data_IF_172988494297
#
_entry.id   IF_172988494297
#
_cell.length_a   1.000
_cell.length_b   1.000
_cell.length_c   1.000
_cell.angle_alpha   90.00
_cell.angle_beta   90.00
_cell.angle_gamma   90.00
#
_symmetry.space_group_name_H-M   'P 1'
#
loop_
_entity.id
_entity.type
_entity.pdbx_description
1 polymer ?
#
# COMPACT_ATOMS: atom_id res chain seq x y z
N UNK A 1 2.35 25.21 23.02
CA UNK A 1 0.98 24.76 23.01
C UNK A 1 0.82 24.33 24.38
N UNK A 2 -0.19 24.66 24.99
CA UNK A 2 -0.65 24.38 26.08
C UNK A 2 -1.15 22.82 26.03
N UNK A 3 -1.11 22.03 25.31
CA UNK A 3 -1.33 20.59 25.49
C UNK A 3 -0.27 19.70 25.79
N UNK A 4 -0.79 18.86 27.14
CA UNK A 4 0.39 17.87 27.70
C UNK A 4 0.47 16.65 26.29
N UNK A 5 -0.27 16.40 25.90
CA UNK A 5 0.14 15.46 24.46
C UNK A 5 1.10 16.35 23.43
N UNK A 6 0.40 17.47 23.29
CA UNK A 6 1.72 18.27 22.11
C UNK A 6 2.89 18.48 22.43
N UNK A 7 3.47 18.31 23.56
CA UNK A 7 4.65 18.82 23.56
C UNK A 7 5.62 17.01 23.88
N UNK A 8 4.55 16.13 24.17
CA UNK A 8 5.35 14.94 24.41
C UNK A 8 5.96 14.65 22.47
N UNK A 9 4.62 14.72 21.57
CA UNK A 9 4.94 14.34 20.24
C UNK A 9 5.81 15.13 19.55
N UNK A 10 6.00 16.54 19.85
CA UNK A 10 7.12 17.89 19.06
C UNK A 10 7.96 17.17 18.96
N UNK A 11 8.85 16.74 19.81
CA UNK A 11 10.59 16.13 19.56
C UNK A 11 10.61 15.16 18.44
N UNK A 12 9.46 13.89 18.49
CA UNK A 12 9.48 13.35 17.11
C UNK A 12 8.78 14.08 15.42
N UNK A 13 7.83 14.60 15.91
CA UNK A 13 7.69 15.27 15.02
C UNK A 13 8.51 16.71 14.07
N UNK A 14 9.41 16.67 14.90
CA UNK A 14 10.55 17.98 14.61
C UNK A 14 12.18 16.99 14.16
N UNK A 15 11.46 16.02 14.69
CA UNK A 15 12.70 14.72 14.15
C UNK A 15 12.87 14.36 12.55
N UNK A 16 11.63 14.08 12.32
CA UNK A 16 11.16 13.60 10.92
C UNK A 16 10.98 14.45 9.96
N UNK A 17 10.61 15.37 10.68
CA UNK A 17 10.64 16.90 9.82
C UNK A 17 12.03 17.44 9.10
N UNK A 18 12.77 17.42 10.13
CA UNK A 18 14.52 17.68 9.96
C UNK A 18 14.89 16.61 8.80
N UNK A 19 14.49 14.85 8.82
CA UNK A 19 15.09 13.94 7.78
C UNK A 19 14.68 14.20 6.63
N UNK A 20 12.70 14.31 6.39
CA UNK A 20 12.40 14.85 5.06
C UNK A 20 13.20 16.38 4.75
N UNK A 21 13.81 17.07 5.40
CA UNK A 21 13.83 18.34 4.96
C UNK A 21 15.06 18.24 4.22
N UNK A 22 16.42 17.69 4.95
CA UNK A 22 17.42 16.63 4.71
C UNK A 22 17.79 16.11 3.18
N UNK A 23 16.78 15.11 3.20
CA UNK A 23 16.18 14.51 1.82
C UNK A 23 16.19 15.26 1.04
N UNK A 24 15.39 16.44 1.16
CA UNK A 24 14.70 17.33 -0.04
C UNK A 24 16.17 18.07 -0.50
N UNK A 25 16.67 18.63 0.67
CA UNK A 25 18.21 19.21 0.08
C UNK A 25 18.75 18.40 -0.58
N UNK A 26 19.18 17.21 -0.45
CA UNK A 26 19.84 16.17 -0.90
C UNK A 26 19.23 15.54 -2.51
N UNK A 27 18.29 15.31 -2.41
CA UNK A 27 17.66 15.18 -3.78
C UNK A 27 17.51 16.29 -4.56
N UNK A 28 16.78 17.21 -4.03
CA UNK A 28 17.05 18.75 -4.98
C UNK A 28 18.68 19.32 -5.11
N UNK A 29 19.30 18.78 -4.83
CA UNK A 29 21.13 19.40 -4.75
C UNK A 29 21.28 18.40 -6.46
N UNK A 30 20.67 17.19 -6.56
CA UNK A 30 21.34 16.06 -7.50
C UNK A 30 20.51 16.78 -8.91
N UNK A 31 19.04 17.09 -8.39
CA UNK A 31 18.53 17.77 -9.31
C UNK A 31 18.89 18.65 -10.36
N UNK A 32 19.49 19.85 -9.23
CA UNK A 32 19.99 21.06 -9.60
C UNK A 32 21.02 21.02 -10.46
N UNK A 33 21.94 20.21 -9.96
CA UNK A 33 23.01 19.78 -10.77
C UNK A 33 23.17 19.32 -12.10
N UNK A 34 22.29 18.50 -12.49
CA UNK A 34 21.90 18.10 -13.51
C UNK A 34 21.16 18.69 -13.99
N UNK A 35 20.26 19.39 -13.69
CA UNK A 35 19.29 20.66 -14.88
C UNK A 35 20.60 21.70 -15.56
N UNK A 36 21.66 21.80 -14.68
CA UNK A 36 22.45 22.57 -14.93
C UNK A 36 23.48 21.99 -15.93
N UNK A 37 24.43 20.84 -15.74
CA UNK A 37 24.91 19.97 -16.78
C UNK A 37 24.12 19.47 -17.63
N UNK A 38 22.51 19.28 -17.95
CA UNK A 38 22.12 19.36 -19.12
C UNK A 38 21.71 20.86 -19.87
N UNK A 39 21.34 21.90 -19.05
CA UNK A 39 21.52 23.12 -20.02
C UNK A 39 22.86 23.07 -21.03
N UNK A 40 24.05 23.32 -19.74
CA UNK A 40 25.36 23.46 -20.39
C UNK A 40 25.53 22.70 -21.67
N UNK A 41 25.06 21.20 -21.51
CA UNK A 41 25.27 20.17 -22.85
C UNK A 41 24.09 20.66 -23.78
N UNK A 42 22.55 20.88 -23.83
CA UNK A 42 22.00 21.53 -24.84
C UNK A 42 22.46 22.83 -25.41
N UNK A 43 23.30 23.61 -24.57
CA UNK A 43 23.63 24.88 -25.29
C UNK A 43 25.17 24.69 -26.29
N UNK A 44 25.39 23.70 -25.01
CA UNK A 44 27.13 23.42 -26.09
C UNK A 44 26.68 23.10 -27.18
N UNK A 45 25.65 21.40 -27.45
CA UNK A 45 25.29 20.89 -28.67
C UNK A 45 24.65 21.94 -29.45
N UNK A 46 23.56 23.38 -29.28
CA UNK A 46 23.14 24.20 -30.27
C UNK A 46 24.12 24.69 -30.38
N UNK A 47 25.41 25.47 -30.05
CA UNK A 47 26.63 25.92 -30.50
C UNK A 47 27.85 24.99 -31.93
N UNK A 48 26.87 23.82 -31.72
CA UNK A 48 28.01 22.59 -32.45
C UNK A 48 29.20 22.32 -31.68
N UNK A 49 29.30 22.37 -30.63
CA UNK A 49 30.83 22.35 -29.97
C UNK A 49 30.86 20.85 -29.75
N UNK A 50 32.05 20.37 -30.22
CA UNK A 50 32.73 18.89 -30.09
C UNK A 50 33.66 18.40 -29.33
N UNK A 51 34.42 17.43 -28.81
CA UNK A 51 35.63 17.36 -27.95
C UNK A 51 35.71 17.95 -27.08
N UNK A 52 37.45 18.12 -27.00
CA UNK A 52 37.57 19.20 -25.57
C UNK A 52 36.98 20.33 -25.25
N UNK A 53 36.66 20.96 -26.40
CA UNK A 53 35.64 22.69 -26.33
C UNK A 53 34.77 22.26 -26.14
N UNK A 54 34.23 21.33 -25.94
CA UNK A 54 32.59 21.37 -25.61
C UNK A 54 32.68 21.01 -23.78
N UNK A 55 33.99 20.16 -23.52
CA UNK A 55 34.24 20.07 -21.89
C UNK A 55 34.19 20.87 -21.36
N UNK A 56 35.42 22.30 -22.04
CA UNK A 56 35.86 22.99 -21.27
C UNK A 56 34.26 24.02 -21.38
N UNK A 57 33.48 24.23 -22.07
CA UNK A 57 32.34 24.83 -22.40
C UNK A 57 31.35 24.42 -21.37
N UNK A 58 31.10 23.41 -21.03
CA UNK A 58 30.06 22.68 -20.25
C UNK A 58 30.86 23.29 -18.59
N UNK A 59 31.85 22.77 -18.51
CA UNK A 59 32.62 23.27 -17.31
C UNK A 59 32.25 24.63 -16.53
N UNK A 60 32.13 25.47 -17.71
CA UNK A 60 32.50 26.82 -17.57
C UNK A 60 31.20 27.33 -17.74
N UNK A 61 30.19 27.15 -17.94
CA UNK A 61 28.76 27.19 -17.93
C UNK A 61 27.85 26.48 -16.54
N UNK A 62 28.57 25.37 -15.91
CA UNK A 62 28.36 24.65 -14.82
C UNK A 62 28.50 26.14 -13.66
N UNK A 63 29.94 25.98 -13.79
CA UNK A 63 31.22 27.17 -12.39
C UNK A 63 30.21 28.67 -12.71
N UNK A 64 29.94 29.30 -14.00
CA UNK A 64 29.46 30.40 -13.85
C UNK A 64 27.85 30.70 -14.60
N UNK A 65 26.95 29.52 -14.00
CA UNK A 65 25.53 29.53 -14.79
C UNK A 65 25.28 30.91 -14.72
N UNK A 66 24.42 31.19 -15.92
CA UNK A 66 23.51 32.67 -15.84
C UNK A 66 22.37 32.55 -15.15
N UNK A 67 21.67 33.48 -14.72
CA UNK A 67 20.53 33.53 -13.59
C UNK A 67 19.03 33.21 -14.29
N UNK A 68 19.24 33.24 -15.66
CA UNK A 68 18.12 32.25 -16.21
C UNK A 68 18.52 30.67 -16.07
N UNK A 69 19.69 30.15 -16.11
CA UNK A 69 19.97 28.89 -15.73
C UNK A 69 19.68 28.36 -14.21
N UNK A 70 20.07 29.24 -13.31
CA UNK A 70 19.56 29.38 -12.17
C UNK A 70 18.09 28.77 -12.04
N UNK A 71 17.34 30.20 -12.96
CA UNK A 71 16.28 29.58 -12.22
C UNK A 71 15.50 28.50 -12.68
N UNK A 72 15.82 28.30 -14.27
CA UNK A 72 15.59 26.84 -14.61
C UNK A 72 15.56 25.83 -13.56
N UNK A 73 17.10 25.68 -13.21
CA UNK A 73 17.38 24.62 -12.66
C UNK A 73 16.51 24.56 -11.07
N UNK A 74 16.62 25.10 -10.19
CA UNK A 74 15.94 25.61 -9.22
C UNK A 74 14.27 25.45 -9.48
N UNK A 75 13.83 25.76 -10.76
CA UNK A 75 12.55 24.96 -10.95
C UNK A 75 12.72 23.22 -10.71
N UNK A 76 13.53 22.95 -11.19
CA UNK A 76 13.74 21.16 -11.77
C UNK A 76 14.06 20.53 -10.43
N UNK A 77 14.42 21.38 -9.33
CA UNK A 77 14.78 21.02 -7.82
C UNK A 77 13.55 20.99 -7.33
N UNK A 78 12.70 22.11 -7.38
CA UNK A 78 11.68 22.08 -6.36
C UNK A 78 10.24 20.79 -7.35
N UNK A 79 10.61 21.03 -8.92
CA UNK A 79 10.10 19.83 -9.12
C UNK A 79 10.18 18.23 -8.85
N UNK A 80 11.15 17.83 -8.88
CA UNK A 80 11.67 17.10 -8.14
C UNK A 80 11.87 16.47 -7.04
N UNK A 81 11.47 17.30 -5.93
CA UNK A 81 11.36 17.49 -4.56
C UNK A 81 9.69 17.67 -4.08
N UNK A 82 9.07 17.48 -5.01
CA UNK A 82 7.78 17.97 -4.97
C UNK A 82 7.07 19.00 -4.17
N UNK A 83 8.09 20.20 -4.50
CA UNK A 83 8.00 20.92 -3.50
C UNK A 83 7.77 22.85 -4.41
N UNK A 84 6.98 22.48 -5.29
CA UNK A 84 6.73 23.54 -6.15
C UNK A 84 5.32 24.60 -5.57
N UNK A 85 5.62 25.69 -6.26
CA UNK A 85 4.67 26.73 -6.11
C UNK A 85 3.15 25.74 -5.86
N UNK A 86 2.14 26.41 -5.45
CA UNK A 86 1.07 26.35 -5.24
C UNK A 86 -0.01 26.64 -5.94
N UNK A 87 -0.56 26.00 -6.98
CA UNK A 87 -1.46 26.09 -8.12
C UNK A 87 -2.86 26.27 -7.68
N UNK A 88 -4.22 26.41 -8.66
CA UNK A 88 -5.60 26.19 -8.19
C UNK A 88 -6.05 25.09 -7.55
N UNK A 89 -5.63 24.20 -7.91
CA UNK A 89 -5.59 22.54 -7.58
C UNK A 89 -5.43 22.54 -5.97
N UNK A 90 -4.13 23.38 -5.52
CA UNK A 90 -3.94 23.20 -4.29
C UNK A 90 -4.80 24.73 -3.23
N UNK A 91 -5.27 25.52 -4.10
CA UNK A 91 -6.66 26.36 -3.37
C UNK A 91 -7.60 25.47 -2.96
N UNK A 92 -8.38 24.60 -4.03
CA UNK A 92 -9.32 23.45 -3.46
C UNK A 92 -8.72 22.37 -2.56
N UNK A 93 -7.55 21.84 -2.16
CA UNK A 93 -7.47 21.57 -1.31
C UNK A 93 -7.12 22.54 -0.06
N UNK A 94 -6.81 23.79 -0.25
CA UNK A 94 -6.41 24.34 1.05
C UNK A 94 -7.98 24.93 1.29
N UNK A 95 -9.11 24.88 0.54
CA UNK A 95 -10.51 24.69 0.71
C UNK A 95 -11.09 24.14 2.09
N UNK A 96 -10.59 22.94 1.89
CA UNK A 96 -10.72 21.81 2.96
C UNK A 96 -10.26 22.32 4.50
N UNK A 97 -9.43 22.98 4.35
CA UNK A 97 -8.67 24.01 5.43
C UNK A 97 -9.77 24.71 6.20
N UNK A 98 -10.71 24.94 5.47
CA UNK A 98 -11.54 26.31 5.63
C UNK A 98 -12.61 25.95 6.52
N UNK A 99 -13.16 23.96 6.80
CA UNK A 99 -14.15 23.84 7.41
C UNK A 99 -13.67 23.78 8.79
N UNK A 100 -14.53 24.29 9.50
CA UNK A 100 -14.80 24.73 10.97
C UNK A 100 -14.33 23.25 11.95
N UNK A 101 -14.83 22.31 11.93
CA UNK A 101 -14.14 20.84 12.37
C UNK A 101 -12.53 20.69 12.41
N UNK A 102 -11.89 21.47 11.60
CA UNK A 102 -10.29 21.23 10.94
C UNK A 102 -9.69 22.30 11.15
N UNK A 103 -10.19 23.61 11.49
CA UNK A 103 -9.73 24.84 11.62
C UNK A 103 -8.94 24.69 12.88
N UNK A 104 -8.98 24.17 14.05
CA UNK A 104 -8.34 23.56 14.89
C UNK A 104 -7.05 23.07 15.02
N UNK A 105 -6.70 22.05 13.95
CA UNK A 105 -5.56 21.28 14.40
C UNK A 105 -5.31 21.40 12.31
N UNK A 106 -5.60 22.04 11.41
CA UNK A 106 -5.44 21.91 10.28
C UNK A 106 -3.70 21.41 9.82
N UNK A 107 -3.06 21.99 10.57
CA UNK A 107 -1.41 22.03 10.76
C UNK A 107 -1.09 21.08 11.24
N UNK A 108 -1.66 19.78 11.32
CA UNK A 108 -1.53 18.54 12.16
C UNK A 108 -1.78 17.48 11.71
N UNK A 109 -3.09 17.39 11.33
CA UNK A 109 -4.20 16.34 9.90
C UNK A 109 -3.62 16.41 8.98
N UNK A 110 -2.80 17.61 7.85
CA UNK A 110 -2.56 17.16 6.40
C UNK A 110 -1.29 17.88 6.69
N UNK A 111 -0.28 16.94 6.86
CA UNK A 111 1.30 18.08 7.19
C UNK A 111 1.53 18.54 5.67
N UNK A 112 1.24 18.03 5.16
CA UNK A 112 2.64 17.97 3.53
C UNK A 112 1.41 18.03 2.08
N UNK A 113 0.16 19.38 2.42
CA UNK A 113 -0.63 19.64 0.91
C UNK A 113 -0.10 19.49 -0.18
N UNK A 114 1.35 20.30 -0.17
CA UNK A 114 2.06 21.06 -1.23
C UNK A 114 2.53 19.74 -2.00
N UNK A 115 3.35 19.01 -1.15
CA UNK A 115 3.58 17.76 -1.87
C UNK A 115 2.43 16.51 -2.35
N UNK A 116 1.80 16.41 -1.55
CA UNK A 116 0.40 15.50 -1.95
C UNK A 116 -0.06 16.29 -3.37
N UNK A 117 -0.61 17.40 -3.53
CA UNK A 117 -0.77 18.09 -4.46
C UNK A 117 0.32 17.81 -5.65
N UNK A 118 1.28 18.06 -5.44
CA UNK A 118 2.42 18.40 -6.53
C UNK A 118 3.10 16.80 -6.81
N UNK A 119 2.23 15.65 -5.65
CA UNK A 119 2.58 14.35 -6.22
C UNK A 119 1.23 13.68 -7.30
N UNK A 120 0.39 14.54 -7.14
CA UNK A 120 -0.87 14.04 -7.85
C UNK A 120 -1.03 14.88 -9.30
N UNK A 121 0.01 15.81 -9.42
CA UNK A 121 0.22 16.72 -10.64
C UNK A 121 1.29 15.72 -11.47
N UNK A 122 1.73 15.50 -10.90
CA UNK A 122 3.19 14.12 -11.27
C UNK A 122 2.78 13.26 -12.00
N UNK A 123 1.77 12.21 -11.29
CA UNK A 123 1.11 11.05 -11.81
C UNK A 123 0.26 11.60 -13.10
N UNK A 124 -0.80 12.89 -12.93
CA UNK A 124 -1.32 13.17 -14.55
C UNK A 124 -0.42 13.34 -15.47
N UNK A 125 0.62 14.00 -15.21
CA UNK A 125 1.32 14.21 -16.09
C UNK A 125 2.45 12.93 -17.24
N UNK A 126 2.19 11.70 -15.98
CA UNK A 126 2.79 10.80 -17.23
C UNK A 126 1.64 9.63 -17.08
N UNK A 127 0.55 9.77 -16.91
CA UNK A 127 -0.51 9.10 -17.32
C UNK A 127 -0.43 9.02 -18.36
N UNK A 128 -1.01 7.81 -19.48
CA UNK A 128 -0.59 8.47 -20.91
C UNK A 128 -2.23 9.40 -21.83
N UNK A 129 -2.16 9.92 -22.16
CA UNK A 129 -3.34 10.75 -22.70
C UNK A 129 -3.93 11.88 -21.87
N UNK A 130 -3.60 11.52 -20.96
CA UNK A 130 -4.02 12.51 -19.87
C UNK A 130 -3.31 14.01 -19.53
N UNK A 131 -2.08 13.61 -19.61
CA UNK A 131 -0.55 14.63 -19.34
C UNK A 131 -0.61 15.44 -20.88
N UNK A 132 -1.05 15.20 -21.90
CA UNK A 132 -1.25 15.39 -23.31
C UNK A 132 -2.18 16.55 -23.46
N UNK A 133 -3.46 15.53 -23.26
CA UNK A 133 -4.97 16.82 -23.09
C UNK A 133 -4.75 17.90 -21.66
N UNK A 134 -4.23 17.79 -20.73
CA UNK A 134 -3.74 19.12 -19.67
C UNK A 134 -2.94 19.93 -20.21
N UNK A 135 -1.94 19.26 -20.79
CA UNK A 135 -1.04 20.68 -21.78
C UNK A 135 -1.61 21.05 -22.48
N UNK A 136 -2.38 20.76 -23.36
CA UNK A 136 -3.28 21.22 -24.56
C UNK A 136 -3.97 22.35 -23.95
N UNK A 137 -4.94 21.44 -22.52
CA UNK A 137 -5.51 22.46 -22.58
C UNK A 137 -4.94 23.84 -21.62
N UNK A 138 -4.29 23.81 -20.93
CA UNK A 138 -3.53 24.43 -20.42
C UNK A 138 -3.48 25.55 -21.44
N UNK A 139 -2.77 25.38 -22.58
CA UNK A 139 -2.33 26.29 -23.68
C UNK A 139 -3.36 26.81 -24.65
N UNK A 140 -4.92 26.57 -24.25
CA UNK A 140 -5.93 27.22 -25.34
C UNK A 140 -6.09 26.39 -26.39
N UNK A 141 -5.73 24.57 -26.44
CA UNK A 141 -6.47 24.01 -27.28
C UNK A 141 -5.75 24.08 -29.28
N UNK A 142 -4.65 24.75 -28.95
CA UNK A 142 -4.16 25.48 -30.70
C UNK A 142 -3.24 26.34 -30.67
N UNK A 143 -2.02 26.66 -29.69
CA UNK A 143 -0.83 27.19 -29.86
C UNK A 143 0.62 26.40 -29.40
N UNK A 144 1.11 26.33 -30.38
CA UNK A 144 2.77 26.13 -29.83
C UNK A 144 3.39 24.27 -29.33
N UNK A 145 4.10 23.81 -29.88
CA UNK A 145 4.50 22.60 -29.89
C UNK A 145 4.47 22.26 -28.13
N UNK A 146 4.09 20.65 -27.99
CA UNK A 146 4.10 20.30 -26.48
C UNK A 146 5.62 19.92 -26.16
N UNK A 147 5.42 20.60 -24.68
CA UNK A 147 7.18 20.79 -24.27
C UNK A 147 7.43 19.10 -24.46
N UNK A 148 8.60 19.11 -24.80
CA UNK A 148 9.61 18.09 -25.28
C UNK A 148 9.67 16.83 -23.93
N UNK A 149 9.57 17.36 -22.81
CA UNK A 149 9.22 16.82 -21.14
C UNK A 149 8.46 16.26 -21.05
N UNK A 150 6.90 16.67 -21.39
CA UNK A 150 5.72 15.97 -21.03
C UNK A 150 5.78 15.19 -22.24
N UNK A 151 5.98 15.07 -23.50
CA UNK A 151 6.17 13.68 -24.41
C UNK A 151 7.22 12.97 -24.09
N UNK A 152 8.18 13.38 -23.05
CA UNK A 152 9.17 12.11 -23.04
C UNK A 152 8.35 11.29 -21.40
N UNK A 153 7.91 12.21 -20.56
CA UNK A 153 6.87 11.44 -19.65
C UNK A 153 5.70 10.45 -20.10
N UNK A 154 5.22 11.03 -21.20
CA UNK A 154 4.16 9.96 -21.61
C UNK A 154 4.65 9.07 -22.23
N UNK A 155 5.31 9.06 -23.09
CA UNK A 155 6.33 7.70 -23.58
C UNK A 155 6.72 6.77 -22.45
N UNK A 156 7.55 7.22 -21.24
CA UNK A 156 7.61 6.55 -20.51
C UNK A 156 6.06 5.58 -19.34
N UNK A 157 5.33 6.81 -19.27
CA UNK A 157 3.97 6.31 -18.44
C UNK A 157 3.39 5.43 -19.72
N UNK A 158 3.79 5.46 -21.01
CA UNK A 158 2.78 4.72 -22.24
C UNK A 158 3.65 3.10 -21.89
N UNK A 159 4.51 3.15 -21.60
CA UNK A 159 6.11 2.24 -21.89
C UNK A 159 5.36 1.07 -20.10
N UNK A 160 4.84 1.70 -19.27
CA UNK A 160 4.81 1.45 -18.05
C UNK A 160 3.46 0.89 -18.26
N UNK A 161 2.34 1.79 -18.78
CA UNK A 161 1.05 0.99 -19.03
C UNK A 161 1.12 -0.01 -19.67
N UNK A 162 1.54 -0.54 -20.70
CA UNK A 162 1.96 -1.44 -21.73
C UNK A 162 2.45 -2.90 -20.85
N UNK A 163 3.25 -2.32 -20.21
CA UNK A 163 3.66 -3.29 -19.41
C UNK A 163 2.79 -3.82 -18.07
N UNK A 164 2.18 -2.96 -17.47
CA UNK A 164 0.85 -3.30 -16.53
C UNK A 164 -0.25 -3.74 -17.20
N UNK A 165 -0.78 -3.81 -18.53
CA UNK A 165 -1.74 -4.42 -19.35
C UNK A 165 -0.95 -5.70 -19.52
N UNK A 166 0.15 -6.12 -19.95
CA UNK A 166 0.93 -7.35 -20.29
C UNK A 166 0.44 -8.08 -18.77
N UNK A 167 1.12 -7.12 -17.37
CA UNK A 167 0.87 -8.22 -16.52
C UNK A 167 -0.70 -8.46 -15.90
N UNK A 168 -1.44 -7.74 -16.13
CA UNK A 168 -2.80 -7.88 -16.08
C UNK A 168 -3.47 -9.03 -16.81
N UNK A 169 -3.44 -9.03 -18.21
CA UNK A 169 -3.57 -10.32 -18.71
C UNK A 169 -2.70 -11.35 -18.41
N UNK A 170 -1.66 -11.39 -18.00
CA UNK A 170 -1.71 -12.43 -16.96
C UNK A 170 -1.87 -13.14 -15.54
N UNK A 171 -2.71 -12.09 -15.26
CA UNK A 171 -3.01 -12.22 -13.74
C UNK A 171 -2.47 -12.16 -12.72
N UNK A 172 -1.28 -11.21 -13.22
CA UNK A 172 0.32 -11.08 -12.47
C UNK A 172 -0.21 -9.57 -11.38
N UNK A 173 -0.84 -9.16 -11.88
CA UNK A 173 -1.40 -7.73 -10.68
C UNK A 173 -2.77 -7.83 -9.64
N UNK A 174 -2.52 -8.14 -8.71
CA UNK A 174 -3.07 -7.92 -7.06
C UNK A 174 -4.26 -6.65 -7.10
N UNK A 175 -5.33 -6.19 -7.23
CA UNK A 175 -6.09 -5.53 -6.64
C UNK A 175 -6.27 -5.09 -5.49
N UNK A 176 -7.38 -4.54 -5.09
CA UNK A 176 -7.84 -4.32 -3.40
C UNK A 176 -7.97 -6.01 -2.72
N UNK A 177 -7.55 -5.89 -1.33
CA UNK A 177 -7.83 -6.88 -0.15
C UNK A 177 -9.20 -6.99 -0.65
N UNK A 178 -9.32 -8.24 0.06
CA UNK A 178 -10.74 -9.37 -0.04
C UNK A 178 -11.60 -8.64 0.67
N UNK A 179 -12.76 -8.75 0.79
CA UNK A 179 -13.97 -8.58 1.52
C UNK A 179 -13.75 -9.21 2.58
N UNK A 180 -13.98 -10.34 2.27
CA UNK A 180 -14.22 -12.02 3.12
C UNK A 180 -13.31 -11.84 3.87
N UNK A 181 -13.46 -12.36 5.28
CA UNK A 181 -12.24 -12.63 6.29
C UNK A 181 -11.45 -13.40 6.12
N UNK A 182 -12.20 -14.58 5.60
CA UNK A 182 -11.45 -16.32 5.44
C UNK A 182 -10.48 -15.90 4.29
N UNK A 183 -11.13 -15.56 3.24
CA UNK A 183 -10.11 -15.15 1.76
C UNK A 183 -9.00 -13.93 1.98
N UNK A 184 -9.32 -13.23 3.02
CA UNK A 184 -8.44 -12.25 3.18
C UNK A 184 -7.25 -12.67 3.79
N UNK A 185 -7.38 -13.52 5.00
CA UNK A 185 -6.34 -14.26 5.41
C UNK A 185 -5.85 -15.16 4.34
N UNK A 186 -6.47 -15.85 3.34
CA UNK A 186 -5.99 -16.60 2.46
C UNK A 186 -4.87 -15.79 1.88
N UNK A 187 -5.20 -14.83 1.34
CA UNK A 187 -4.14 -13.94 0.34
C UNK A 187 -3.08 -13.36 1.18
N UNK A 188 -3.30 -13.46 2.86
CA UNK A 188 -1.92 -12.82 3.41
C UNK A 188 -0.91 -13.99 3.74
N UNK A 189 -1.85 -15.24 3.72
CA UNK A 189 -1.05 -16.79 3.72
C UNK A 189 -0.65 -17.08 2.26
N UNK A 190 -0.78 -16.79 1.13
CA UNK A 190 -0.14 -16.98 0.17
C UNK A 190 1.15 -16.03 -0.24
N UNK A 191 1.03 -15.04 0.61
CA UNK A 191 2.10 -14.05 0.48
C UNK A 191 1.92 -12.90 -0.78
N UNK A 192 0.44 -12.80 -0.68
CA UNK A 192 -0.27 -12.11 -1.45
C UNK A 192 -0.55 -10.25 -1.36
N UNK A 193 0.30 -9.63 -1.48
CA UNK A 193 0.07 -7.84 -1.04
C UNK A 193 -1.13 -7.60 -1.66
N UNK A 194 -2.08 -6.42 -1.51
CA UNK A 194 -2.85 -5.74 -1.95
C UNK A 194 -2.27 -4.33 -2.57
N UNK A 195 -2.48 -4.21 -4.20
CA UNK A 195 -2.36 -3.41 -5.30
C UNK A 195 -0.48 -3.65 -4.91
N UNK A 196 -0.51 -5.06 -5.90
CA UNK A 196 0.82 -5.54 -6.05
C UNK A 196 0.82 -5.86 -7.53
N UNK A 197 2.47 -6.41 -7.74
CA UNK A 197 2.77 -6.74 -9.12
C UNK A 197 3.18 -7.99 -9.25
N UNK A 198 3.08 -9.17 -9.17
CA UNK A 198 4.08 -10.63 -9.38
C UNK A 198 4.60 -10.24 -10.15
N UNK A 199 6.08 -10.33 -9.61
CA UNK A 199 7.37 -10.89 -11.07
C UNK A 199 8.28 -11.99 -10.11
N UNK A 200 8.11 -12.86 -10.98
CA UNK A 200 8.56 -14.33 -10.70
C UNK A 200 7.74 -15.23 -9.03
N UNK A 201 8.24 -15.62 -8.29
CA UNK A 201 7.84 -15.62 -7.23
C UNK A 201 7.30 -14.51 -5.79
N UNK A 202 7.41 -13.48 -6.47
CA UNK A 202 7.43 -11.84 -5.47
C UNK A 202 6.29 -11.29 -5.95
N UNK A 203 5.52 -10.93 -5.30
CA UNK A 203 4.92 -9.77 -5.17
C UNK A 203 5.12 -8.52 -4.67
N UNK A 204 5.20 -7.37 -5.43
CA UNK A 204 5.92 -5.81 -5.13
C UNK A 204 4.87 -5.40 -5.33
N UNK A 205 4.65 -4.66 -4.20
CA UNK A 205 3.60 -3.46 -3.53
C UNK A 205 3.71 -2.46 -4.21
N UNK A 206 3.00 -1.79 -5.31
CA UNK A 206 3.29 -0.53 -6.13
C UNK A 206 2.44 0.34 -5.48
N UNK A 207 2.12 0.72 -4.32
CA UNK A 207 0.79 1.82 -3.88
C UNK A 207 1.46 2.80 -3.09
N UNK A 208 2.82 2.75 -2.77
CA UNK A 208 3.72 3.64 -2.17
C UNK A 208 4.47 4.38 -3.19
N UNK A 209 4.65 3.95 -4.59
CA UNK A 209 6.08 3.92 -5.49
C UNK A 209 5.13 5.40 -6.52
N UNK A 210 4.70 6.47 -6.10
CA UNK A 210 4.47 7.93 -6.69
C UNK A 210 5.56 8.10 -7.66
N UNK A 211 5.64 8.88 -8.70
CA UNK A 211 4.23 9.04 -9.91
C UNK A 211 3.81 7.68 -10.48
N UNK A 212 4.73 6.52 -9.93
CA UNK A 212 3.88 5.44 -11.17
C UNK A 212 2.88 4.41 -10.89
N UNK A 213 2.28 4.55 -9.34
CA UNK A 213 1.62 3.83 -8.87
C UNK A 213 -0.11 4.36 -9.52
N UNK A 214 0.29 5.28 -9.68
CA UNK A 214 -0.63 6.89 -10.12
C UNK A 214 -0.89 5.90 -11.71
N UNK A 215 -0.02 5.73 -12.63
CA UNK A 215 0.05 5.22 -14.02
C UNK A 215 -0.36 3.33 -13.61
N UNK A 216 -0.16 3.17 -12.96
CA UNK A 216 -0.40 1.08 -12.91
C UNK A 216 -1.79 1.45 -12.71
N UNK A 217 -2.58 2.03 -10.91
CA UNK A 217 -3.64 1.72 -11.14
C UNK A 217 -4.49 2.46 -11.77
N UNK A 218 -4.22 3.51 -12.64
CA UNK A 218 -5.27 4.12 -13.94
C UNK A 218 -5.60 2.83 -14.89
N UNK A 219 -4.17 2.66 -15.53
CA UNK A 219 -4.47 1.74 -16.42
C UNK A 219 -5.12 0.25 -16.01
N UNK A 220 -4.99 0.24 -14.77
CA UNK A 220 -5.35 -1.12 -14.01
C UNK A 220 -6.95 -1.00 -14.08
N UNK A 221 -7.46 0.26 -13.72
CA UNK A 221 -8.91 0.54 -14.13
C UNK A 221 -9.31 0.30 -14.95
N UNK A 222 -8.53 1.28 -16.19
CA UNK A 222 -8.96 1.01 -17.60
C UNK A 222 -9.04 -0.39 -18.25
N UNK A 223 -8.09 -1.39 -18.39
CA UNK A 223 -7.89 -2.81 -18.56
C UNK A 223 -9.15 -3.20 -17.90
N UNK A 224 -9.72 -3.39 -16.69
CA UNK A 224 -11.28 -3.90 -16.60
C UNK A 224 -12.15 -3.63 -17.62
N UNK A 225 -12.41 -2.05 -17.44
CA UNK A 225 -13.07 -1.29 -18.12
C UNK A 225 -13.28 -1.61 -19.62
N UNK A 226 -11.87 -1.98 -20.08
CA UNK A 226 -12.06 -2.45 -22.11
C UNK A 226 -12.16 -3.74 -21.87
N UNK A 227 -12.10 -4.90 -20.61
CA UNK A 227 -12.61 -5.67 -20.75
C UNK A 227 -13.56 -6.80 -20.78
N UNK A 228 -14.30 -5.57 -19.99
CA UNK A 228 -16.05 -5.41 -20.24
C UNK A 228 -16.85 -4.47 -21.01
N UNK A 229 -16.05 -3.80 -21.86
CA UNK A 229 -16.34 -3.09 -23.23
C UNK A 229 -17.02 -4.37 -24.14
N UNK A 230 -18.10 -3.74 -25.02
CA UNK A 230 -18.77 -4.68 -26.04
C UNK A 230 -18.22 -4.17 -27.44
N UNK A 231 -17.53 -3.05 -27.44
CA UNK A 231 -17.26 -2.43 -28.76
C UNK A 231 -15.77 -1.53 -28.86
N UNK A 232 -14.78 -1.43 -29.82
CA UNK A 232 -13.74 -1.62 -30.15
C UNK A 232 -13.47 0.15 -29.69
N UNK A 233 -15.02 0.84 -30.17
CA UNK A 233 -14.50 2.10 -30.21
C UNK A 233 -14.66 2.79 -28.67
N UNK A 234 -15.54 2.15 -28.09
CA UNK A 234 -15.97 2.70 -26.87
C UNK A 234 -14.19 1.74 -25.40
N UNK A 235 -13.97 0.65 -26.03
CA UNK A 235 -12.73 0.24 -25.37
C UNK A 235 -11.57 1.43 -25.98
N UNK A 236 -11.14 2.42 -26.98
CA UNK A 236 -10.41 3.29 -27.13
C UNK A 236 -10.96 4.63 -26.31
N UNK A 237 -11.84 5.10 -26.32
CA UNK A 237 -12.80 6.27 -25.40
C UNK A 237 -12.13 5.92 -24.10
N UNK A 238 -12.58 4.62 -23.42
CA UNK A 238 -12.17 4.11 -22.12
C UNK A 238 -10.64 4.86 -21.95
N UNK A 239 -9.62 4.11 -22.59
CA UNK A 239 -8.25 4.30 -22.71
C UNK A 239 -7.84 5.75 -22.16
N UNK A 240 -8.37 6.75 -23.22
CA UNK A 240 -7.88 7.76 -23.27
C UNK A 240 -8.94 8.95 -22.34
N UNK A 241 -10.21 8.27 -21.78
CA UNK A 241 -10.32 8.72 -20.30
C UNK A 241 -10.25 8.48 -18.84
N UNK A 242 -9.15 7.46 -19.39
CA UNK A 242 -8.49 6.59 -17.62
C UNK A 242 -8.20 8.60 -16.93
N UNK A 243 -8.32 9.26 -17.30
CA UNK A 243 -8.37 10.80 -16.87
C UNK A 243 -9.16 10.57 -15.52
N UNK A 244 -10.81 10.32 -15.84
CA UNK A 244 -11.71 10.21 -14.67
C UNK A 244 -11.32 9.09 -13.82
N UNK A 245 -10.90 8.12 -14.44
CA UNK A 245 -10.40 6.49 -13.31
C UNK A 245 -9.43 7.29 -12.48
N UNK A 246 -8.41 7.79 -13.07
CA UNK A 246 -7.26 8.53 -12.15
C UNK A 246 -8.18 8.70 -10.73
N UNK A 247 -8.88 9.90 -10.85
CA UNK A 247 -9.35 11.00 -9.52
C UNK A 247 -9.61 9.93 -8.74
N UNK A 248 -10.46 8.98 -8.78
CA UNK A 248 -11.19 8.38 -7.85
C UNK A 248 -10.23 7.49 -7.08
N UNK A 249 -9.08 6.65 -7.95
CA UNK A 249 -8.30 5.94 -7.32
C UNK A 249 -7.11 6.45 -6.74
N UNK A 250 -6.54 8.00 -6.90
CA UNK A 250 -6.00 9.06 -6.25
C UNK A 250 -6.68 9.24 -4.84
N UNK A 251 -7.81 9.66 -4.89
CA UNK A 251 -8.39 9.89 -3.35
C UNK A 251 -8.52 8.93 -2.78
N UNK A 252 -8.52 7.64 -3.12
CA UNK A 252 -8.30 6.02 -2.45
C UNK A 252 -6.62 5.82 -2.15
N UNK A 253 -5.78 6.72 -2.36
CA UNK A 253 -4.44 6.44 -2.63
C UNK A 253 -3.69 6.58 -1.07
N UNK A 254 -2.49 5.49 -0.49
CA UNK A 254 -2.55 5.24 0.81
C UNK A 254 -2.40 6.57 1.78
N UNK A 255 -2.16 8.25 0.80
CA UNK A 255 -1.67 9.39 1.32
C UNK A 255 -3.13 10.20 1.68
N UNK A 256 -4.22 9.74 0.73
CA UNK A 256 -5.61 10.27 1.41
C UNK A 256 -6.35 9.31 2.32
N UNK A 257 -6.39 7.83 2.07
CA UNK A 257 -7.03 6.76 2.90
C UNK A 257 -6.72 6.94 4.52
N UNK A 258 -5.50 7.75 4.62
CA UNK A 258 -5.57 8.67 6.02
C UNK A 258 -6.70 9.42 6.29
N UNK A 259 -6.65 10.76 5.34
CA UNK A 259 -7.80 11.30 5.43
C UNK A 259 -9.36 11.39 5.43
N UNK A 260 -9.74 10.38 4.81
CA UNK A 260 -10.61 9.41 4.25
C UNK A 260 -10.96 8.99 5.96
N UNK A 261 -10.55 8.54 6.61
CA UNK A 261 -10.46 7.62 8.00
C UNK A 261 -10.82 8.99 8.89
N UNK A 262 -10.73 9.89 8.72
CA UNK A 262 -10.88 10.87 9.62
C UNK A 262 -12.09 11.55 9.16
N UNK A 263 -12.70 11.39 8.07
CA UNK A 263 -13.64 12.06 7.58
C UNK A 263 -14.63 11.33 7.76
N UNK A 264 -14.71 10.09 7.24
CA UNK A 264 -15.86 8.83 7.29
C UNK A 264 -16.30 8.59 8.91
N UNK A 265 -15.89 8.95 10.04
CA UNK A 265 -15.16 8.93 11.34
C UNK A 265 -16.29 9.66 11.98
N UNK A 266 -16.04 11.23 11.50
CA UNK A 266 -16.88 11.90 11.95
C UNK A 266 -18.81 12.50 11.94
N UNK A 267 -18.83 11.35 10.84
CA UNK A 267 -19.90 11.30 10.68
C UNK A 267 -20.90 10.05 11.30
N UNK A 268 -20.24 9.13 12.11
CA UNK A 268 -20.47 8.30 12.97
C UNK A 268 -20.31 8.51 14.26
N UNK A 269 -21.08 9.17 15.07
CA UNK A 269 -21.29 9.08 16.66
C UNK A 269 -20.31 8.25 17.91
N UNK A 270 -19.76 9.04 18.50
CA UNK A 270 -19.22 9.07 20.16
C UNK A 270 -18.95 7.91 20.64
N UNK A 271 -18.22 6.53 19.75
CA UNK A 271 -17.62 5.30 20.20
C UNK A 271 -16.07 5.65 19.39
N UNK A 272 -16.06 6.29 18.90
CA UNK A 272 -14.64 6.51 17.34
C UNK A 272 -13.31 7.11 18.28
N UNK A 273 -13.39 7.69 19.24
CA UNK A 273 -12.59 8.62 19.42
C UNK A 273 -11.35 7.62 20.30
N UNK A 274 -11.58 6.25 20.51
CA UNK A 274 -10.46 5.82 21.54
C UNK A 274 -9.88 4.68 20.26
N UNK A 275 -10.41 4.89 19.16
CA UNK A 275 -9.51 3.97 17.59
C UNK A 275 -8.93 5.36 16.96
N UNK A 276 -9.31 6.68 17.52
CA UNK A 276 -8.80 8.07 17.16
C UNK A 276 -7.85 8.44 16.96
N UNK A 277 -6.89 8.09 18.76
CA UNK A 277 -5.81 8.79 19.43
C UNK A 277 -4.38 8.44 18.64
N UNK A 278 -4.63 6.93 18.15
CA UNK A 278 -3.52 6.63 17.91
C UNK A 278 -2.93 6.80 15.99
N UNK A 279 -4.24 7.42 15.63
CA UNK A 279 -4.14 7.27 13.97
C UNK A 279 -4.18 9.19 14.12
N UNK A 280 -4.58 9.99 15.40
CA UNK A 280 -4.60 11.30 15.48
C UNK A 280 -2.64 11.27 15.63
N UNK A 281 -1.93 10.27 15.86
CA UNK A 281 -0.09 10.76 15.56
C UNK A 281 -0.15 10.91 14.15
N UNK A 282 0.36 12.63 14.03
CA UNK A 282 0.95 12.39 12.60
C UNK A 282 2.16 11.91 12.67
N UNK A 283 2.05 10.88 11.12
CA UNK A 283 3.27 10.02 11.33
C UNK A 283 3.07 8.38 11.78
N UNK A 284 1.77 8.04 12.07
CA UNK A 284 2.01 7.08 12.79
C UNK A 284 2.16 6.13 12.08
N UNK A 285 1.76 6.05 10.62
CA UNK A 285 2.28 4.73 9.79
C UNK A 285 4.05 4.55 9.71
N UNK A 286 4.98 6.09 9.95
CA UNK A 286 6.19 5.70 9.95
C UNK A 286 6.69 5.34 11.04
N UNK A 287 6.14 5.99 12.47
CA UNK A 287 6.37 5.26 13.26
C UNK A 287 5.97 3.81 13.57
N UNK A 288 5.11 3.05 13.21
CA UNK A 288 4.70 2.02 12.71
C UNK A 288 6.27 1.07 12.22
N UNK A 289 6.30 1.90 11.23
CA UNK A 289 7.50 1.07 10.13
C UNK A 289 8.73 1.03 11.31
N UNK A 290 8.95 2.22 11.83
CA UNK A 290 10.34 1.97 13.06
C UNK A 290 10.31 0.82 13.75
N UNK A 291 9.09 0.73 14.42
CA UNK A 291 8.48 -0.10 15.57
C UNK A 291 8.62 -1.64 15.32
N UNK A 292 8.34 -2.00 13.84
CA UNK A 292 8.65 -3.34 13.04
C UNK A 292 10.36 -3.52 12.72
N UNK A 293 10.69 -2.45 12.37
CA UNK A 293 12.20 -2.21 11.77
C UNK A 293 12.57 -2.78 13.05
N UNK A 294 12.74 -2.30 14.61
CA UNK A 294 13.52 -2.61 16.13
C UNK A 294 13.07 -4.31 16.15
N UNK A 295 11.33 -4.11 15.93
CA UNK A 295 10.88 -5.75 16.27
C UNK A 295 11.72 -6.70 15.04
N UNK A 296 11.44 -6.53 14.14
CA UNK A 296 12.52 -7.76 13.22
C UNK A 296 13.75 -7.28 13.67
N UNK A 297 14.72 -6.44 13.63
CA UNK A 297 16.05 -6.45 14.08
C UNK A 297 16.22 -7.05 15.39
N UNK A 298 15.90 -7.04 16.42
CA UNK A 298 15.82 -7.71 17.75
C UNK A 298 15.37 -9.20 17.73
N UNK A 299 14.11 -9.62 17.24
CA UNK A 299 13.67 -10.98 17.23
C UNK A 299 13.59 -11.38 16.17
N UNK A 300 14.21 -10.94 14.72
CA UNK A 300 14.89 -11.71 13.65
C UNK A 300 13.14 -11.42 12.82
N UNK A 301 11.99 -11.40 13.29
CA UNK A 301 10.89 -11.29 12.60
C UNK A 301 9.56 -10.19 13.10
N UNK A 302 8.54 -9.90 12.67
CA UNK A 302 7.75 -9.14 13.12
C UNK A 302 6.81 -10.22 13.23
N UNK A 303 5.94 -10.27 13.85
CA UNK A 303 4.78 -11.48 14.21
C UNK A 303 3.37 -9.98 14.70
N UNK A 304 2.40 -10.26 13.72
CA UNK A 304 1.55 -9.51 13.76
C UNK A 304 -0.07 -9.90 14.79
N UNK A 305 0.18 -8.52 16.00
CA UNK A 305 -0.47 -9.06 16.94
C UNK A 305 -1.90 -8.79 16.79
N UNK A 306 -2.70 -9.93 17.81
CA UNK A 306 -4.20 -9.91 18.17
C UNK A 306 -4.40 -9.00 19.00
N UNK A 307 -5.51 -8.45 18.23
CA UNK A 307 -6.46 -7.06 18.68
C UNK A 307 -7.86 -7.51 19.53
N UNK A 308 -7.62 -8.17 20.65
CA UNK A 308 -9.11 -8.75 21.22
C UNK A 308 -9.55 -7.59 22.47
N UNK A 309 -10.40 -6.92 21.59
CA UNK A 309 -10.86 -5.79 22.50
C UNK A 309 -10.54 -4.42 23.36
N UNK A 310 -8.61 -4.79 22.60
CA UNK A 310 -8.39 -2.98 23.53
C UNK A 310 -7.05 -3.24 21.70
N UNK A 311 -7.96 -2.27 21.04
CA UNK A 311 -7.53 -1.84 19.71
C UNK A 311 -6.79 -0.39 20.14
N UNK A 312 -7.33 0.17 20.88
CA UNK A 312 -6.31 1.36 21.70
C UNK A 312 -5.03 1.50 22.04
N UNK A 313 -4.86 0.03 22.78
CA UNK A 313 -3.44 -0.60 23.55
C UNK A 313 -2.91 -1.00 22.17
N UNK A 314 -3.34 -2.21 21.02
CA UNK A 314 -2.67 -2.16 20.29
C UNK A 314 -2.29 -1.02 19.41
N UNK A 315 -3.54 -0.05 18.77
CA UNK A 315 -2.92 1.04 18.05
C UNK A 315 -1.85 2.11 18.61
N UNK A 316 -1.71 1.89 20.28
CA UNK A 316 -1.02 2.91 21.23
C UNK A 316 0.42 1.77 20.20
N UNK A 317 0.12 0.62 21.52
CA UNK A 317 1.67 -0.23 21.27
C UNK A 317 2.48 -0.40 20.16
N UNK A 318 1.48 -0.32 18.79
CA UNK A 318 2.01 -0.19 17.21
C UNK A 318 3.26 0.81 17.16
N UNK A 319 2.86 1.86 17.71
CA UNK A 319 3.41 3.71 17.24
C UNK A 319 4.79 3.50 18.72
N UNK A 320 4.23 3.06 19.83
CA UNK A 320 5.02 3.48 20.83
C UNK A 320 6.28 2.17 20.73
N UNK A 321 7.67 2.40 20.16
CA UNK A 321 8.56 1.59 20.61
C UNK A 321 8.82 0.83 21.83
N UNK A 322 8.64 -0.15 22.06
CA UNK A 322 9.15 -0.93 23.02
C UNK A 322 7.61 -1.66 24.13
N UNK A 323 6.45 -0.73 23.42
CA UNK A 323 5.43 -1.18 24.11
C UNK A 323 4.50 -2.00 23.60
N UNK A 324 4.87 -2.40 22.15
CA UNK A 324 4.10 -3.32 21.57
C UNK A 324 4.19 -5.23 21.66
N UNK A 325 5.48 -5.41 23.04
CA UNK A 325 5.52 -6.52 23.50
C UNK A 325 5.03 -7.64 23.85
N UNK A 326 4.07 -7.02 24.66
CA UNK A 326 2.80 -7.77 25.65
C UNK A 326 1.32 -8.17 24.20
N UNK A 327 1.27 -8.17 23.56
CA UNK A 327 0.31 -8.50 22.70
C UNK A 327 0.55 -9.49 22.21
N UNK A 328 -0.11 -10.90 21.98
CA UNK A 328 -0.15 -12.43 21.57
C UNK A 328 -0.12 -12.22 20.03
N UNK A 329 0.85 -13.13 19.47
CA UNK A 329 0.61 -13.13 18.10
C UNK A 329 -0.21 -13.95 17.47
N UNK A 330 -1.13 -13.03 16.19
CA UNK A 330 -2.48 -13.92 15.97
C UNK A 330 -2.19 -14.91 15.14
N UNK A 331 -2.68 -15.89 15.11
CA UNK A 331 -3.02 -17.20 14.78
C UNK A 331 -3.28 -17.55 13.15
N UNK A 332 -2.67 -18.05 11.96
CA UNK A 332 -3.44 -18.34 11.13
C UNK A 332 -4.37 -19.70 11.03
N UNK A 333 -4.94 -20.02 10.24
CA UNK A 333 -5.95 -21.14 9.84
C UNK A 333 -4.93 -22.60 10.24
N UNK A 334 -3.68 -22.74 9.98
CA UNK A 334 -2.91 -23.72 10.44
C UNK A 334 -2.26 -23.68 11.74
N UNK A 335 -2.62 -22.76 12.46
CA UNK A 335 -1.84 -22.66 13.81
C UNK A 335 -0.85 -21.93 14.25
N UNK A 336 0.03 -21.66 12.92
CA UNK A 336 0.78 -20.78 12.62
C UNK A 336 0.97 -19.18 13.17
N UNK A 337 1.96 -18.67 13.84
CA UNK A 337 1.81 -17.50 13.97
C UNK A 337 2.11 -16.70 12.36
N UNK A 338 0.88 -15.67 12.62
CA UNK A 338 1.38 -14.83 11.22
C UNK A 338 2.69 -13.70 11.56
N UNK A 339 3.50 -13.95 10.44
CA UNK A 339 4.40 -13.09 10.24
C UNK A 339 4.31 -12.56 9.21
N UNK A 340 4.77 -10.77 9.57
CA UNK A 340 5.13 -10.18 8.29
C UNK A 340 6.73 -10.37 7.47
N UNK A 341 6.48 -10.93 7.11
CA UNK A 341 7.73 -11.91 5.90
C UNK A 341 8.96 -9.98 5.79
N UNK A 342 10.06 -10.44 5.90
CA UNK A 342 11.24 -9.77 5.57
C UNK A 342 12.28 -8.75 7.06
N UNK A 343 13.08 -8.87 6.93
CA UNK A 343 13.79 -7.84 8.05
C UNK A 343 13.71 -6.90 8.44
N UNK A 344 14.66 -6.09 9.42
CA UNK A 344 14.33 -4.64 9.87
C UNK A 344 14.37 -3.91 8.66
N UNK A 345 15.12 -3.86 7.33
CA UNK A 345 15.18 -2.77 6.29
C UNK A 345 14.04 -2.91 5.42
N UNK A 346 13.60 -4.23 5.14
CA UNK A 346 12.01 -4.12 4.68
C UNK A 346 10.63 -3.91 5.47
N UNK A 347 10.95 -3.62 6.64
CA UNK A 347 9.88 -3.25 8.21
C UNK A 347 10.49 -1.59 7.41
N UNK A 348 11.33 -1.11 7.50
CA UNK A 348 11.56 0.41 7.62
C UNK A 348 10.86 1.01 6.40
N UNK A 349 11.49 0.48 5.38
CA UNK A 349 11.01 0.75 4.15
C UNK A 349 9.74 1.01 3.98
N UNK A 350 8.90 2.21 3.60
CA UNK A 350 8.21 2.58 2.70
C UNK A 350 7.08 1.75 1.67
N UNK A 351 7.94 1.12 0.65
CA UNK A 351 7.65 0.32 -0.39
C UNK A 351 7.77 -1.76 0.57
N UNK A 352 6.81 -2.43 -0.22
CA UNK A 352 7.35 -3.45 0.63
C UNK A 352 6.98 -5.02 -0.32
N UNK A 353 7.62 -5.68 -0.51
CA UNK A 353 7.54 -6.77 -1.25
C UNK A 353 7.21 -8.31 -0.12
N UNK A 354 6.56 -9.41 -0.79
CA UNK A 354 6.56 -10.80 -0.15
C UNK A 354 6.32 -12.03 -1.18
N UNK A 355 7.46 -12.99 -0.65
CA UNK A 355 7.32 -14.14 -1.25
C UNK A 355 6.41 -14.86 -0.97
N UNK A 356 5.79 -15.66 -2.72
CA UNK A 356 4.21 -16.41 -2.76
C UNK A 356 4.46 -17.64 -2.01
N UNK A 357 3.65 -17.97 -1.32
CA UNK A 357 3.90 -19.71 -0.58
C UNK A 357 4.00 -20.42 -2.13
N UNK A 358 4.85 -21.81 -1.55
CA UNK A 358 5.30 -22.78 -1.93
C UNK A 358 3.87 -23.85 -1.68
N UNK A 359 3.24 -23.68 -0.47
CA UNK A 359 2.21 -25.01 0.17
C UNK A 359 1.34 -24.97 -1.20
N UNK A 360 1.47 -26.22 -1.29
CA UNK A 360 0.29 -27.14 -2.32
C UNK A 360 -0.73 -27.01 -1.55
N UNK A 361 -1.24 -27.11 -0.75
CA UNK A 361 -2.64 -26.70 -0.20
C UNK A 361 -3.02 -25.51 -0.30
N UNK A 362 -2.26 -24.45 -0.28
CA UNK A 362 -2.65 -23.21 0.03
C UNK A 362 -3.01 -22.65 -1.88
N UNK A 363 -2.14 -22.77 -2.79
CA UNK A 363 -2.18 -23.05 -3.99
C UNK A 363 -3.42 -23.81 -4.43
N UNK A 364 -3.64 -25.10 -3.97
CA UNK A 364 -4.71 -25.96 -4.46
C UNK A 364 -6.31 -25.16 -3.81
N UNK A 365 -6.38 -24.52 -2.32
CA UNK A 365 -7.27 -24.27 -1.85
C UNK A 365 -7.48 -22.56 -2.89
N UNK A 366 -6.47 -21.37 -3.07
CA UNK A 366 -6.63 -20.72 -4.44
C UNK A 366 -7.50 -20.67 -5.50
N UNK A 367 -6.64 -21.96 -5.95
CA UNK A 367 -7.04 -22.71 -7.30
C UNK A 367 -8.58 -22.94 -7.51
N UNK A 368 -9.38 -23.47 -6.14
CA UNK A 368 -10.80 -23.90 -6.29
C UNK A 368 -10.97 -22.63 -5.62
N UNK A 369 -10.62 -21.17 -5.10
CA UNK A 369 -11.75 -20.69 -4.45
C UNK A 369 -12.25 -20.90 -3.30
N UNK A 370 -11.62 -22.09 -2.40
CA UNK A 370 -11.93 -22.59 -1.53
C UNK A 370 -11.03 -21.82 -0.13
N UNK A 371 -11.67 -20.98 0.20
CA UNK A 371 -11.04 -20.62 2.12
C UNK A 371 -12.07 -20.69 3.16
N UNK A 372 -11.63 -21.54 3.96
CA UNK A 372 -12.08 -21.80 5.23
C UNK A 372 -12.51 -20.80 6.10
N UNK A 373 -13.31 -20.90 6.67
CA UNK A 373 -12.80 -20.00 8.30
C UNK A 373 -12.04 -20.95 8.91
N UNK A 374 -11.35 -19.75 10.22
CA UNK A 374 -11.19 -20.33 11.85
C UNK A 374 -12.59 -20.75 12.30
N UNK A 375 -11.72 -21.38 13.01
CA UNK A 375 -12.85 -22.23 14.12
C UNK A 375 -13.64 -21.23 15.25
N UNK A 376 -15.14 -21.14 15.42
CA UNK A 376 -15.17 -19.85 16.52
C UNK A 376 -15.02 -20.42 18.09
N UNK A 377 -14.34 -18.62 18.34
CA UNK A 377 -14.46 -18.72 19.94
C UNK A 377 -15.10 -19.09 20.88
N UNK A 378 -16.70 -19.30 20.63
CA UNK A 378 -17.60 -19.60 21.05
C UNK A 378 -18.21 -21.23 20.48
N UNK A 379 -18.28 -21.98 21.69
CA UNK A 379 -18.62 -23.24 21.37
C UNK A 379 -20.18 -23.75 22.29
N UNK A 380 -20.58 -24.23 22.28
CA UNK A 380 -22.06 -25.02 22.40
C UNK A 380 -21.91 -25.74 22.94
N UNK A 381 -21.94 -25.52 24.41
CA UNK A 381 -21.09 -27.59 25.42
C UNK A 381 -22.21 -28.17 25.01
N UNK A 382 -23.84 -28.57 25.18
CA UNK A 382 -24.73 -29.08 25.10
C UNK A 382 -25.57 -28.47 24.14
N UNK A 383 -26.28 -30.05 23.84
CA UNK A 383 -27.78 -29.14 22.72
C UNK A 383 -28.95 -28.16 23.33
N UNK A 384 -29.24 -27.50 22.72
CA UNK A 384 -29.75 -26.07 23.59
C UNK A 384 -29.31 -25.14 24.59
N UNK A 385 -27.99 -25.54 24.77
CA UNK A 385 -27.44 -24.31 25.61
C UNK A 385 -26.61 -23.40 25.06
N UNK A 386 -26.59 -22.07 25.51
CA UNK A 386 -26.18 -20.79 25.10
C UNK A 386 -24.68 -20.96 25.11
N UNK A 387 -24.02 -20.28 23.56
CA UNK A 387 -22.62 -20.63 23.11
C UNK A 387 -21.90 -20.05 24.48
N UNK A 388 -20.93 -21.03 25.10
CA UNK A 388 -19.76 -20.61 25.78
C UNK A 388 -18.46 -19.97 24.91
N UNK A 389 -18.09 -18.66 25.64
CA UNK A 389 -16.84 -18.35 25.00
C UNK A 389 -15.78 -18.72 25.67
N UNK A 390 -14.55 -19.41 25.05
CA UNK A 390 -13.55 -19.92 24.78
C UNK A 390 -12.74 -18.99 25.61
N UNK A 391 -11.83 -19.48 26.72
CA UNK A 391 -10.58 -18.02 27.00
C UNK A 391 -9.76 -17.96 26.43
N UNK A 392 -9.03 -17.15 26.35
CA UNK A 392 -7.99 -17.12 25.35
C UNK A 392 -6.99 -17.82 25.20
N UNK A 393 -5.95 -18.24 26.01
CA UNK A 393 -5.39 -19.29 26.58
C UNK A 393 -5.41 -20.47 25.64
N UNK A 394 -6.94 -20.82 26.13
CA UNK A 394 -7.54 -21.79 26.00
C UNK A 394 -7.98 -22.31 24.42
N UNK A 395 -8.55 -21.48 23.72
CA UNK A 395 -8.56 -20.91 22.43
C UNK A 395 -7.66 -21.36 21.42
N UNK A 396 -6.57 -20.59 21.59
CA UNK A 396 -4.89 -20.70 20.97
C UNK A 396 -4.76 -22.00 20.58
N UNK A 397 -4.49 -22.57 22.58
CA UNK A 397 -4.16 -23.99 22.30
C UNK A 397 -5.23 -24.67 20.92
N UNK A 398 -6.40 -24.66 21.13
CA UNK A 398 -7.42 -25.13 20.54
C UNK A 398 -7.13 -24.72 18.62
N UNK A 399 -7.22 -23.94 18.07
CA UNK A 399 -6.55 -23.41 16.94
C UNK A 399 -4.85 -23.95 16.35
N UNK A 400 -3.99 -24.10 17.11
CA UNK A 400 -2.98 -24.66 17.39
C UNK A 400 -2.99 -26.14 16.81
N UNK A 401 -3.60 -26.95 17.88
CA UNK A 401 -4.04 -28.26 17.51
C UNK A 401 -4.98 -28.99 16.19
N UNK A 402 -6.10 -27.38 16.35
CA UNK A 402 -7.17 -27.94 14.76
C UNK A 402 -6.02 -27.67 13.68
N UNK A 403 -5.06 -27.04 13.64
CA UNK A 403 -4.66 -25.62 12.29
C UNK A 403 -3.50 -26.73 11.77
N UNK A 404 -2.46 -27.80 12.73
CA UNK A 404 -1.44 -29.00 12.50
C UNK A 404 -2.29 -29.87 11.83
N UNK A 405 -3.07 -30.06 13.17
CA UNK A 405 -3.78 -31.39 12.37
C UNK A 405 -5.03 -31.22 11.25
N UNK A 406 -5.58 -30.11 10.54
CA UNK A 406 -5.98 -29.73 9.36
C UNK A 406 -4.95 -29.75 8.56
N UNK A 407 -3.87 -28.83 8.97
CA UNK A 407 -3.30 -29.07 7.65
C UNK A 407 -1.95 -30.23 7.56
N UNK A 408 -1.86 -31.32 8.15
CA UNK A 408 -1.31 -32.85 7.99
C UNK A 408 -2.07 -33.57 7.53
N UNK A 409 -3.63 -33.45 7.73
CA UNK A 409 -4.59 -34.24 6.29
C UNK A 409 -4.83 -33.44 5.23
N UNK A 410 -4.76 -32.48 5.08
CA UNK A 410 -5.03 -31.67 3.40
C UNK A 410 -3.59 -32.03 2.92
N UNK A 411 -2.69 -31.73 3.43
CA UNK A 411 -1.78 -32.06 3.03
C UNK A 411 -1.31 -33.89 2.19
N UNK A 412 -1.95 -34.64 3.09
CA UNK A 412 -2.03 -35.95 2.76
C UNK A 412 -3.00 -36.37 1.50
N UNK A 413 -4.23 -35.52 1.20
CA UNK A 413 -5.12 -35.82 0.43
C UNK A 413 -4.99 -35.27 -1.38
N UNK A 414 -4.30 -34.16 -0.89
CA UNK A 414 -3.71 -33.02 -2.01
C UNK A 414 -2.50 -33.69 -2.45
N UNK A 415 -1.61 -34.34 -2.01
CA UNK A 415 -0.39 -35.39 -2.62
C UNK A 415 -1.00 -36.89 -3.11
N UNK A 416 -2.16 -36.91 -2.61
CA UNK A 416 -2.61 -38.56 -3.15
C UNK A 416 -2.97 -38.82 -5.18
N UNK A 417 -2.89 -39.82 -5.22
CA UNK A 417 -2.88 -40.17 -6.79
C UNK A 417 -4.49 -40.02 -7.41
N UNK A 418 -5.21 -40.42 -5.74
CA UNK A 418 -6.97 -40.38 -6.19
C UNK A 418 -7.51 -39.29 -6.28
N UNK A 419 -6.85 -38.03 -5.29
CA UNK A 419 -7.15 -36.57 -5.32
C UNK A 419 -7.07 -35.72 -6.77
N UNK A 420 -5.44 -36.12 -7.36
CA UNK A 420 -5.45 -35.97 -8.82
C UNK A 420 -6.38 -36.17 -9.96
N UNK A 421 -6.88 -37.40 -9.88
CA UNK A 421 -7.83 -38.14 -10.50
C UNK A 421 -9.46 -37.37 -10.48
N UNK A 422 -9.48 -36.39 -9.67
CA UNK A 422 -11.10 -36.04 -9.37
C UNK A 422 -11.21 -34.60 -9.97
N UNK A 423 -12.22 -34.29 -10.09
CA UNK A 423 -13.17 -33.53 -10.94
C UNK A 423 -12.82 -32.17 -10.38
N UNK A 424 -12.90 -30.73 -10.42
CA UNK A 424 -12.75 -29.95 -9.68
C UNK A 424 -13.94 -29.38 -8.04
N UNK A 425 -15.27 -29.98 -8.66
CA UNK A 425 -16.03 -30.12 -8.25
C UNK A 425 -16.03 -31.04 -6.81
N UNK A 426 -15.76 -32.39 -7.33
CA UNK A 426 -15.19 -33.63 -6.16
C UNK A 426 -13.81 -33.57 -5.29
N UNK A 427 -12.95 -32.06 -5.79
CA UNK A 427 -12.02 -31.83 -5.27
C UNK A 427 -12.69 -30.51 -4.31
N UNK A 428 -13.30 -30.20 -4.25
CA UNK A 428 -14.04 -29.03 -3.25
C UNK A 428 -14.59 -29.79 -2.53
N UNK A 429 -15.66 -30.53 -2.70
CA UNK A 429 -15.89 -31.65 -1.88
C UNK A 429 -15.19 -32.18 -1.03
N UNK A 430 -14.58 -32.71 -1.51
CA UNK A 430 -13.14 -33.35 -0.57
C UNK A 430 -12.65 -32.55 0.60
N UNK A 431 -12.39 -31.74 -0.07
CA UNK A 431 -11.18 -30.57 1.46
C UNK A 431 -12.47 -30.10 2.08
N UNK A 432 -14.08 -29.56 2.01
CA UNK A 432 -15.10 -29.21 2.51
C UNK A 432 -15.24 -30.46 3.63
N UNK A 433 -14.95 -32.04 3.27
CA UNK A 433 -15.32 -32.92 4.00
C UNK A 433 -14.76 -33.21 5.45
N UNK A 434 -12.99 -32.78 4.59
CA UNK A 434 -12.10 -33.43 5.65
C UNK A 434 -11.87 -31.73 6.61
N UNK A 435 -11.97 -30.69 6.06
CA UNK A 435 -12.30 -29.61 6.87
C UNK A 435 -13.25 -29.51 8.19
N UNK A 436 -14.38 -30.24 7.41
CA UNK A 436 -15.68 -30.52 8.72
C UNK A 436 -15.58 -31.44 9.78
N UNK A 437 -15.13 -32.88 8.92
CA UNK A 437 -14.46 -33.82 9.56
C UNK A 437 -13.19 -33.34 11.15
N UNK A 438 -12.17 -32.53 10.44
CA UNK A 438 -11.24 -32.09 12.20
C UNK A 438 -11.65 -31.19 12.50
N UNK A 439 -12.64 -30.24 12.10
CA UNK A 439 -13.56 -29.21 12.91
C UNK A 439 -14.21 -29.63 13.98
N UNK A 440 -15.04 -30.64 13.56
CA UNK A 440 -15.66 -31.46 14.26
C UNK A 440 -14.97 -32.32 15.84
N UNK A 441 -13.93 -33.27 15.04
CA UNK A 441 -12.87 -33.72 15.98
C UNK A 441 -12.71 -32.82 17.06
N UNK A 442 -12.02 -31.62 16.99
CA UNK A 442 -11.56 -30.64 17.40
C UNK A 442 -12.04 -30.01 18.18
N UNK A 443 -13.69 -29.82 18.05
CA UNK A 443 -14.16 -29.15 18.49
C UNK A 443 -14.83 -30.31 19.99
N UNK A 444 -14.78 -31.82 19.64
CA UNK A 444 -15.39 -32.15 20.79
C UNK A 444 -14.32 -32.88 21.63
N UNK A 445 -13.17 -32.86 21.34
CA UNK A 445 -12.24 -33.06 22.28
C UNK A 445 -12.20 -31.56 23.08
N UNK A 446 -12.31 -30.54 22.82
CA UNK A 446 -12.15 -29.33 23.34
C UNK A 446 -13.75 -29.32 24.42
N UNK A 447 -14.88 -30.00 23.82
CA UNK A 447 -15.96 -29.57 24.66
C UNK A 447 -16.02 -30.79 25.95
N UNK A 448 -15.07 -32.05 25.43
CA UNK A 448 -14.81 -33.18 27.02
C UNK A 448 -13.93 -32.25 27.74
N UNK A 449 -12.81 -31.71 27.18
CA UNK A 449 -11.61 -30.74 27.87
C UNK A 449 -12.86 -29.43 29.17
N UNK A 450 -13.74 -28.96 28.41
CA UNK A 450 -14.67 -28.29 29.53
C UNK A 450 -15.27 -28.68 30.13
N UNK A 451 -15.87 -29.48 29.85
CA UNK A 451 -16.60 -30.78 30.67
C UNK A 451 -15.99 -31.38 31.62
N UNK A 452 -15.20 -31.78 31.65
CA UNK A 452 -14.20 -31.84 32.82
C UNK A 452 -13.68 -30.90 33.71
N UNK A 453 -13.43 -29.78 33.47
CA UNK A 453 -13.44 -28.82 34.06
C UNK A 453 -14.80 -27.66 35.56
N UNK A 454 -15.46 -28.07 34.20
CA UNK A 454 -17.08 -27.96 35.13
C UNK A 454 -17.40 -28.81 36.18
#
# INVERSE_FOLDING_TARGET
SKNKIIRALAPALTFSRRVLQAMDVFAGSIAFDGELASLARREATRRGLKGDIRKDFEIKYIENPSEEAIEKANKQRKYVTFTDDLDGFTQWIMGIRKVPVIGFSSHFVIPFIPTIANLTKRGLEMTPGVGIAKEAISRGMGRGQSNVEVIAKQIEGTVLAAYVMYKMSKGEIEGELPENKSEREAFYRQGKLPHSTKVGNTYIQHRRIEPFNSVIASTASAYKNIMNAKDDETKYQIFLNTAKDFKENFIDSSYFQGLQQVFDKYDRSKGGLARTAASFLPLSGFLRSINRSIEAGVNGEVKVKESKGNELRKAIGDVIPGFSTFLPAKKDLFGKDVVIQGGWLRQFLPYKWSEGTSDIVEKEMERLKKYPSMPSQSITLRPNSKPVKIDDPLYRKYIESFGTNLKSRLDKIVMSKSYDKMTDEQKKIMLDRNIDFIRKQEANKLKHKLLLKE
#
